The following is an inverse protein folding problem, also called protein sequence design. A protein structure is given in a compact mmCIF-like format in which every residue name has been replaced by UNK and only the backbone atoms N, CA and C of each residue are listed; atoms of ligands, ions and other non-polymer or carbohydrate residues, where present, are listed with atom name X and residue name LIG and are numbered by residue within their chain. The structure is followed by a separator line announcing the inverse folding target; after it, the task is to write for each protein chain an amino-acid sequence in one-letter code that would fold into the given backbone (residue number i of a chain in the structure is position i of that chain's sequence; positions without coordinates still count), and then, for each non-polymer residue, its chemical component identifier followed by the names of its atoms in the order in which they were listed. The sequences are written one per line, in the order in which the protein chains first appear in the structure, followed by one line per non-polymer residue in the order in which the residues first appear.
data_IF_136339603685
#
_entry.id   IF_136339603685
#
_cell.length_a   1.000
_cell.length_b   1.000
_cell.length_c   1.000
_cell.angle_alpha   90.00
_cell.angle_beta   90.00
_cell.angle_gamma   90.00
#
_symmetry.space_group_name_H-M   'P 1'
#
loop_
_entity.id
_entity.type
_entity.pdbx_description
1 polymer ?
#
# COMPACT_ATOMS: atom_id res chain seq x y z
N UNK A 1 -14.54 -3.25 35.21
CA UNK A 1 -16.04 -4.00 34.87
C UNK A 1 -17.16 -2.70 36.04
N UNK A 2 -17.03 -1.70 35.81
CA UNK A 2 -17.78 -0.78 36.56
C UNK A 2 -18.44 0.36 35.18
N UNK A 3 -17.93 0.58 34.37
CA UNK A 3 -18.60 1.55 33.78
C UNK A 3 -20.01 1.18 32.60
N UNK A 4 -19.74 0.27 32.59
CA UNK A 4 -20.55 -0.26 31.82
C UNK A 4 -22.36 -1.02 32.19
N UNK A 5 -22.24 -0.49 33.84
CA UNK A 5 -23.42 -0.43 34.32
C UNK A 5 -24.18 0.42 34.51
N UNK A 6 -22.74 2.14 33.90
CA UNK A 6 -23.83 3.17 33.75
C UNK A 6 -24.44 3.72 32.30
N UNK A 7 -24.48 3.39 31.37
CA UNK A 7 -24.53 3.70 30.17
C UNK A 7 -26.10 3.23 30.18
N UNK A 8 -26.60 4.55 29.64
CA UNK A 8 -28.26 4.35 29.10
C UNK A 8 -28.61 3.56 28.52
N UNK A 9 -29.74 2.45 28.17
CA UNK A 9 -30.06 2.40 26.86
C UNK A 9 -30.89 3.24 25.85
N UNK A 10 -30.92 4.35 26.07
CA UNK A 10 -31.24 5.23 24.86
C UNK A 10 -29.73 5.80 24.50
N UNK A 11 -28.51 5.58 24.96
CA UNK A 11 -27.28 5.45 24.27
C UNK A 11 -27.07 5.21 22.69
N UNK A 12 -27.37 3.97 22.91
CA UNK A 12 -27.42 2.81 21.24
C UNK A 12 -28.31 3.03 20.89
N UNK A 13 -29.14 4.34 20.81
CA UNK A 13 -30.06 4.37 19.81
C UNK A 13 -29.44 5.45 18.34
N UNK A 14 -28.42 6.15 18.93
CA UNK A 14 -27.31 6.61 17.84
C UNK A 14 -27.10 5.81 16.52
N UNK A 15 -26.47 4.26 16.78
CA UNK A 15 -26.48 3.07 15.81
C UNK A 15 -27.99 3.04 14.68
N UNK A 16 -28.88 3.33 15.47
CA UNK A 16 -30.30 2.85 14.61
C UNK A 16 -30.72 4.34 14.19
N UNK A 17 -30.44 5.36 14.15
CA UNK A 17 -30.80 6.66 14.09
C UNK A 17 -30.51 6.85 12.56
N UNK A 18 -31.63 7.74 11.92
CA UNK A 18 -31.50 8.03 10.41
C UNK A 18 -30.40 8.96 10.40
N UNK A 19 -30.11 9.72 10.89
CA UNK A 19 -28.99 11.07 10.96
C UNK A 19 -27.80 10.55 11.59
N UNK A 20 -27.73 9.44 12.05
CA UNK A 20 -26.40 8.73 12.83
C UNK A 20 -25.05 9.63 12.14
N UNK A 21 -24.78 9.71 10.89
CA UNK A 21 -23.69 10.18 10.66
C UNK A 21 -23.06 11.68 10.64
N UNK A 22 -24.33 12.35 10.97
CA UNK A 22 -24.52 13.72 11.22
C UNK A 22 -24.31 13.90 12.62
N UNK A 23 -25.07 13.21 13.53
CA UNK A 23 -24.52 12.83 15.20
C UNK A 23 -22.83 12.14 15.53
N UNK A 24 -22.62 11.64 14.70
CA UNK A 24 -21.36 11.06 15.24
C UNK A 24 -19.97 12.31 14.60
N UNK A 25 -20.41 12.63 13.45
CA UNK A 25 -19.87 14.28 13.22
C UNK A 25 -19.58 15.23 14.42
N UNK A 26 -21.27 15.76 14.78
CA UNK A 26 -21.62 16.97 15.71
C UNK A 26 -21.30 15.88 17.31
N UNK A 27 -20.69 14.82 17.45
CA UNK A 27 -19.79 14.63 18.81
C UNK A 27 -18.30 14.94 18.75
N UNK A 28 -17.85 14.67 17.42
CA UNK A 28 -16.43 14.72 16.95
C UNK A 28 -16.34 16.32 17.38
N UNK A 29 -17.04 17.19 16.37
CA UNK A 29 -16.58 18.54 16.49
C UNK A 29 -16.55 19.71 18.08
N UNK A 30 -17.90 18.68 18.84
CA UNK A 30 -17.78 19.06 20.23
C UNK A 30 -16.66 18.52 20.91
N UNK A 31 -15.98 17.42 20.53
CA UNK A 31 -14.87 16.97 21.51
C UNK A 31 -13.54 17.58 20.89
N UNK A 32 -13.62 18.12 19.99
CA UNK A 32 -11.86 18.65 19.80
C UNK A 32 -12.76 19.87 20.19
N UNK A 33 -13.56 20.94 20.46
CA UNK A 33 -13.15 22.38 21.27
C UNK A 33 -13.30 21.92 22.61
N UNK A 34 -13.89 20.57 23.26
CA UNK A 34 -13.89 20.27 24.65
C UNK A 34 -12.03 20.38 25.04
N UNK A 35 -10.99 19.60 23.88
CA UNK A 35 -9.97 19.48 24.40
C UNK A 35 -9.35 20.89 24.04
N UNK A 36 -9.57 21.90 23.47
CA UNK A 36 -8.84 22.89 23.79
C UNK A 36 -9.51 23.85 24.67
N UNK A 37 -10.15 23.52 25.23
CA UNK A 37 -10.45 24.44 26.61
C UNK A 37 -10.92 24.18 27.79
N UNK A 38 -10.18 24.78 28.76
CA UNK A 38 -10.22 24.66 30.09
C UNK A 38 -11.32 24.82 31.02
N UNK A 39 -12.07 25.02 30.35
CA UNK A 39 -13.79 25.15 31.12
C UNK A 39 -14.65 24.38 30.58
N UNK A 40 -15.39 23.69 31.03
CA UNK A 40 -16.72 23.31 30.90
C UNK A 40 -17.79 24.29 29.69
N UNK A 41 -18.10 23.61 28.57
CA UNK A 41 -18.97 24.12 27.14
C UNK A 41 -19.95 24.71 27.90
N UNK A 42 -20.13 25.52 27.50
CA UNK A 42 -21.46 26.30 27.65
C UNK A 42 -22.74 26.00 26.62
N UNK A 43 -23.73 25.82 26.80
CA UNK A 43 -24.80 25.21 25.56
C UNK A 43 -25.03 26.06 24.63
N UNK A 44 -24.58 27.41 24.91
CA UNK A 44 -24.86 28.23 23.83
C UNK A 44 -23.34 28.04 22.93
N UNK A 45 -22.21 28.14 23.61
CA UNK A 45 -20.89 27.65 22.94
C UNK A 45 -21.48 26.30 21.64
N UNK A 46 -21.81 25.35 22.61
CA UNK A 46 -21.93 24.19 22.18
C UNK A 46 -23.12 24.37 20.25
N UNK A 47 -23.94 25.21 20.76
CA UNK A 47 -25.06 25.44 19.57
C UNK A 47 -24.42 26.39 18.33
N UNK A 48 -23.21 27.21 19.05
CA UNK A 48 -22.70 27.92 17.83
C UNK A 48 -21.64 27.01 17.21
N UNK A 49 -20.84 26.24 17.83
CA UNK A 49 -20.23 24.84 17.07
C UNK A 49 -20.72 24.14 15.94
N UNK A 50 -21.82 23.43 16.61
CA UNK A 50 -22.85 22.83 15.75
C UNK A 50 -23.49 23.61 14.40
N UNK A 51 -24.05 25.02 14.73
CA UNK A 51 -24.05 25.86 14.12
C UNK A 51 -23.16 25.79 12.60
N UNK A 52 -22.10 26.67 13.12
CA UNK A 52 -20.54 26.37 11.94
C UNK A 52 -20.83 25.28 11.16
N UNK A 53 -20.56 23.73 11.93
CA UNK A 53 -20.75 22.92 11.33
C UNK A 53 -21.77 22.73 10.27
N UNK A 54 -22.90 22.83 10.76
CA UNK A 54 -23.89 22.92 9.44
C UNK A 54 -23.81 23.99 8.67
N UNK A 55 -23.26 25.13 8.98
CA UNK A 55 -22.63 26.17 8.01
C UNK A 55 -22.05 25.73 6.54
N UNK A 56 -21.22 24.72 7.10
CA UNK A 56 -19.97 24.37 6.59
C UNK A 56 -20.48 23.27 5.50
N UNK A 57 -21.38 22.20 5.94
CA UNK A 57 -21.96 20.87 5.01
C UNK A 57 -23.19 21.24 4.81
N UNK A 58 -23.68 22.06 5.29
CA UNK A 58 -25.60 22.05 4.61
C UNK A 58 -26.60 20.95 5.45
N UNK A 59 -26.57 20.19 6.35
CA UNK A 59 -26.94 19.06 6.48
C UNK A 59 -28.27 19.60 6.19
N UNK A 60 -29.31 18.32 5.87
CA UNK A 60 -30.56 18.04 5.84
C UNK A 60 -31.16 17.06 6.88
N UNK A 61 -31.62 17.57 7.88
CA UNK A 61 -32.22 16.71 9.17
C UNK A 61 -33.45 15.90 8.81
N UNK A 62 -33.24 14.63 8.98
CA UNK A 62 -34.61 14.14 8.30
C UNK A 62 -35.24 13.84 9.91
N UNK A 63 -36.68 13.16 9.80
CA UNK A 63 -37.64 13.10 11.12
C UNK A 63 -37.09 11.99 11.76
N UNK A 64 -37.02 11.96 13.34
CA UNK A 64 -36.22 10.92 14.23
C UNK A 64 -37.93 10.56 14.16
N UNK A 65 -38.66 9.41 14.92
CA UNK A 65 -39.47 8.67 15.21
C UNK A 65 -39.31 8.92 16.44
N UNK A 66 -38.58 9.98 17.46
CA UNK A 66 -38.70 10.91 18.71
C UNK A 66 -39.21 11.84 18.22
N UNK A 67 -39.15 12.36 17.27
CA UNK A 67 -38.97 13.92 17.43
C UNK A 67 -40.76 14.82 17.31
N UNK A 68 -40.74 15.33 18.68
CA UNK A 68 -41.75 15.78 18.67
C UNK A 68 -41.74 17.39 17.90
N UNK A 69 -43.05 17.91 17.75
CA UNK A 69 -43.44 18.32 16.55
C UNK A 69 -42.97 20.12 16.88
N UNK A 70 -42.73 20.39 18.24
CA UNK A 70 -41.96 21.38 18.86
C UNK A 70 -40.69 21.34 18.30
N UNK A 71 -39.85 20.06 18.38
CA UNK A 71 -37.91 19.74 18.03
C UNK A 71 -38.15 20.50 16.75
N UNK A 72 -39.22 19.77 15.40
CA UNK A 72 -39.13 20.56 13.93
C UNK A 72 -38.73 22.04 14.01
N UNK A 73 -39.53 22.92 15.13
CA UNK A 73 -39.62 24.75 14.90
C UNK A 73 -38.23 25.48 15.57
N UNK A 74 -37.58 24.34 16.03
CA UNK A 74 -36.12 24.25 16.64
C UNK A 74 -34.56 24.86 15.36
N UNK A 75 -33.92 25.19 15.53
CA UNK A 75 -32.59 25.35 14.73
C UNK A 75 -32.38 24.01 14.40
N UNK A 76 -31.39 23.21 13.66
CA UNK A 76 -30.91 21.73 13.37
C UNK A 76 -29.90 21.65 14.16
N UNK A 77 -29.21 23.00 14.85
CA UNK A 77 -27.96 22.78 15.60
C UNK A 77 -28.72 22.72 16.67
N UNK A 78 -29.78 23.41 17.46
CA UNK A 78 -30.72 23.04 18.71
C UNK A 78 -30.77 21.45 18.74
N UNK A 79 -31.62 21.11 17.61
CA UNK A 79 -32.63 19.85 17.34
C UNK A 79 -31.16 19.07 17.41
N UNK A 80 -29.96 18.58 16.74
CA UNK A 80 -28.59 17.82 17.52
C UNK A 80 -28.65 17.57 18.77
N UNK A 81 -27.95 19.09 19.27
CA UNK A 81 -27.85 18.93 20.71
C UNK A 81 -28.99 18.62 21.30
N UNK A 82 -30.20 18.57 21.03
CA UNK A 82 -31.07 18.14 22.10
C UNK A 82 -31.25 16.47 22.06
N UNK A 83 -31.33 16.03 21.16
CA UNK A 83 -31.01 14.31 20.68
C UNK A 83 -29.86 14.34 20.83
N UNK A 84 -28.49 14.59 21.53
CA UNK A 84 -27.62 14.07 21.83
C UNK A 84 -27.84 13.87 23.21
N UNK A 85 -28.08 14.82 23.75
CA UNK A 85 -28.64 15.06 25.05
C UNK A 85 -30.02 13.89 25.64
N UNK A 86 -30.40 14.34 25.09
CA UNK A 86 -31.51 13.00 25.28
C UNK A 86 -31.22 11.26 24.89
N UNK A 87 -30.11 11.64 24.10
CA UNK A 87 -29.34 10.00 23.62
C UNK A 87 -28.45 9.59 24.95
N UNK A 88 -28.03 10.76 25.74
CA UNK A 88 -27.17 10.74 26.91
C UNK A 88 -25.88 10.32 26.58
N UNK A 89 -25.40 11.05 24.90
CA UNK A 89 -24.35 11.10 24.44
C UNK A 89 -23.37 12.64 25.31
N UNK A 90 -23.77 13.01 25.87
CA UNK A 90 -24.19 14.63 26.60
C UNK A 90 -25.24 14.87 27.72
N UNK A 91 -24.40 15.34 28.78
CA UNK A 91 -24.83 15.42 30.20
C UNK A 91 -24.99 17.20 30.30
N UNK A 92 -25.67 17.67 30.78
CA UNK A 92 -26.56 19.06 31.50
C UNK A 92 -26.03 19.38 32.56
N UNK A 93 -25.13 19.72 33.31
CA UNK A 93 -24.86 19.90 34.18
C UNK A 93 -25.04 21.81 34.73
N UNK A 94 -25.71 22.11 35.61
CA UNK A 94 -26.34 23.72 35.88
C UNK A 94 -25.33 24.08 36.95
N UNK A 95 -25.01 24.97 36.36
CA UNK A 95 -23.80 26.05 38.25
C UNK A 95 -24.82 26.71 38.17
N UNK A 96 -25.41 26.53 39.71
CA UNK A 96 -26.25 27.10 40.75
C UNK A 96 -25.71 28.60 41.03
N UNK A 97 -24.44 28.66 40.94
CA UNK A 97 -23.46 30.25 41.48
C UNK A 97 -23.66 31.20 39.90
N UNK A 98 -23.67 30.51 38.77
CA UNK A 98 -23.59 31.59 37.46
C UNK A 98 -24.88 31.06 36.70
N UNK A 99 -25.90 30.28 37.32
CA UNK A 99 -27.02 30.07 36.26
C UNK A 99 -26.65 29.54 34.56
N UNK A 100 -25.32 29.12 34.47
CA UNK A 100 -25.15 28.60 33.35
C UNK A 100 -25.30 27.40 32.88
N UNK A 101 -25.67 26.75 32.06
CA UNK A 101 -26.15 25.86 31.83
C UNK A 101 -24.72 25.60 31.11
N UNK A 102 -23.91 24.14 31.52
CA UNK A 102 -22.51 23.51 30.97
C UNK A 102 -23.09 22.37 30.82
N UNK A 103 -22.32 21.47 29.61
CA UNK A 103 -22.81 20.35 28.71
C UNK A 103 -21.23 19.73 29.05
N UNK A 104 -21.67 18.69 29.22
CA UNK A 104 -20.25 17.57 29.87
C UNK A 104 -20.22 16.19 28.91
N UNK A 105 -19.27 16.59 28.29
CA UNK A 105 -19.31 14.31 27.99
C UNK A 105 -18.71 13.71 29.11
N UNK A 106 -19.90 12.51 29.28
CA UNK A 106 -19.41 11.34 30.30
C UNK A 106 -18.59 10.77 29.97
N UNK A 107 -17.54 9.84 30.67
CA UNK A 107 -16.64 9.08 30.58
C UNK A 107 -16.71 7.62 29.79
N UNK A 108 -17.98 7.63 29.83
CA UNK A 108 -18.15 6.01 28.77
C UNK A 108 -18.56 7.13 27.44
N UNK A 109 -19.05 8.11 27.34
CA UNK A 109 -19.63 8.29 25.82
C UNK A 109 -18.09 8.83 25.63
N UNK A 110 -17.29 9.27 25.78
CA UNK A 110 -15.36 9.64 25.65
C UNK A 110 -14.58 8.18 24.96
N UNK A 111 -15.36 7.32 25.79
CA UNK A 111 -14.15 5.95 25.19
C UNK A 111 -15.15 5.59 23.45
N UNK A 112 -16.19 6.04 23.60
CA UNK A 112 -16.99 5.97 22.29
C UNK A 112 -16.63 6.69 21.34
N UNK A 113 -16.05 8.38 21.50
CA UNK A 113 -16.11 9.31 20.94
C UNK A 113 -14.70 9.26 20.06
N UNK A 114 -13.57 9.00 20.86
CA UNK A 114 -11.76 8.34 21.02
C UNK A 114 -11.99 7.20 19.98
N UNK A 115 -13.01 6.33 19.88
CA UNK A 115 -13.44 5.26 18.88
C UNK A 115 -13.93 5.71 17.44
N UNK A 116 -14.78 6.60 17.64
CA UNK A 116 -15.21 7.10 16.60
C UNK A 116 -14.09 8.67 15.68
N UNK A 117 -13.15 8.76 16.37
CA UNK A 117 -12.18 9.56 16.02
C UNK A 117 -11.70 9.06 15.29
N UNK A 118 -11.03 7.98 15.91
CA UNK A 118 -10.16 6.71 15.42
C UNK A 118 -10.07 6.27 14.00
N UNK A 119 -11.48 5.68 13.92
CA UNK A 119 -12.29 5.66 12.81
C UNK A 119 -12.76 6.43 11.78
N UNK A 120 -12.51 7.85 11.61
CA UNK A 120 -13.11 8.82 10.92
C UNK A 120 -11.46 10.09 10.87
N UNK A 121 -10.20 9.81 11.63
CA UNK A 121 -9.36 9.73 10.78
C UNK A 121 -8.59 9.04 10.33
N UNK A 122 -8.71 8.86 8.51
CA UNK A 122 -7.89 8.30 7.92
C UNK A 122 -6.47 7.77 7.91
N UNK A 123 -6.11 8.23 8.74
CA UNK A 123 -3.91 8.15 8.51
C UNK A 123 -3.50 8.70 10.35
N UNK A 124 -4.22 9.25 10.89
CA UNK A 124 -3.59 9.96 12.29
C UNK A 124 -2.81 8.71 13.26
N UNK A 125 -3.68 7.59 13.32
CA UNK A 125 -3.46 6.76 14.38
C UNK A 125 -1.81 5.77 14.06
N UNK A 126 -1.60 5.70 12.73
CA UNK A 126 -0.35 4.76 12.77
C UNK A 126 0.88 5.18 11.67
N UNK A 127 0.68 6.95 11.69
CA UNK A 127 1.90 7.55 11.40
C UNK A 127 3.09 7.94 12.71
N UNK A 128 2.31 7.49 13.95
CA UNK A 128 3.23 7.40 15.18
C UNK A 128 3.86 6.18 15.92
N UNK A 129 4.24 5.33 14.79
CA UNK A 129 4.27 4.09 15.82
C UNK A 129 6.17 3.73 15.00
N UNK A 130 6.71 5.10 15.99
CA UNK A 130 8.12 5.39 15.46
C UNK A 130 9.04 4.00 16.89
N UNK A 131 9.96 3.33 15.95
CA UNK A 131 11.06 2.93 16.45
C UNK A 131 11.85 3.55 17.49
N UNK A 132 12.19 4.66 17.13
CA UNK A 132 12.64 5.87 18.10
C UNK A 132 12.05 5.90 19.29
N UNK A 133 10.79 5.90 19.59
CA UNK A 133 9.98 6.04 20.61
C UNK A 133 10.23 4.63 21.78
N UNK A 134 10.15 3.35 21.31
CA UNK A 134 10.58 2.36 21.96
C UNK A 134 12.23 2.66 22.45
N UNK A 135 13.13 3.14 21.53
CA UNK A 135 14.71 3.27 21.97
C UNK A 135 14.33 4.62 23.15
N UNK A 136 13.82 5.52 22.77
CA UNK A 136 13.77 6.45 23.77
C UNK A 136 13.14 6.60 25.32
N UNK A 137 11.88 5.53 25.07
CA UNK A 137 11.69 5.29 26.33
C UNK A 137 12.48 4.06 27.19
N UNK A 138 13.22 3.46 26.99
CA UNK A 138 14.23 2.11 27.09
C UNK A 138 15.44 2.97 27.77
N UNK A 139 16.03 4.25 27.17
CA UNK A 139 16.92 5.04 27.16
C UNK A 139 16.79 5.96 28.54
N UNK A 140 15.58 6.50 28.37
CA UNK A 140 15.02 7.48 29.47
C UNK A 140 15.00 6.32 30.85
N UNK A 141 14.41 5.33 30.54
CA UNK A 141 14.25 4.02 31.60
C UNK A 141 15.72 3.79 32.35
N UNK A 142 16.99 4.02 31.57
CA UNK A 142 18.37 3.86 32.16
C UNK A 142 19.05 4.56 32.80
N UNK A 143 18.68 5.63 31.73
CA UNK A 143 19.59 7.04 32.56
C UNK A 143 18.34 8.20 33.56
N UNK A 144 17.48 7.87 33.72
CA UNK A 144 16.73 8.76 34.20
C UNK A 144 16.55 8.54 36.48
N UNK A 145 17.11 9.08 36.81
CA UNK A 145 16.93 8.36 38.22
C UNK A 145 15.96 8.07 39.13
N UNK A 146 14.82 8.74 38.28
CA UNK A 146 13.07 9.00 38.61
C UNK A 146 12.69 7.94 37.92
N UNK A 147 13.39 7.01 36.98
CA UNK A 147 12.84 5.69 36.08
C UNK A 147 11.88 5.10 37.09
N UNK A 148 10.74 4.97 36.36
CA UNK A 148 9.78 4.02 37.27
C UNK A 148 9.33 2.33 36.47
N UNK A 149 8.64 1.42 36.58
CA UNK A 149 8.60 0.02 35.79
C UNK A 149 7.08 0.73 34.85
N UNK A 150 6.74 1.94 35.22
CA UNK A 150 5.60 2.51 33.88
C UNK A 150 6.38 2.96 32.86
N UNK A 151 7.66 3.58 32.61
CA UNK A 151 8.25 3.40 31.59
C UNK A 151 8.43 1.94 30.63
N UNK A 152 9.31 1.21 31.28
CA UNK A 152 9.19 -0.24 31.07
C UNK A 152 8.06 -0.45 30.37
N UNK A 153 6.74 -0.78 31.19
CA UNK A 153 5.31 -0.96 30.87
C UNK A 153 4.99 -0.27 28.94
N UNK A 154 5.23 1.75 29.49
CA UNK A 154 5.12 2.19 27.50
C UNK A 154 5.96 1.30 26.90
N UNK A 155 7.26 0.61 27.31
CA UNK A 155 7.69 0.59 26.01
C UNK A 155 7.16 -0.64 25.74
N UNK A 156 7.01 -1.64 26.73
CA UNK A 156 6.16 -2.86 25.83
C UNK A 156 4.97 -2.49 25.08
N UNK A 157 4.13 -1.62 25.64
CA UNK A 157 2.88 -1.25 25.04
C UNK A 157 3.11 -0.58 23.05
N UNK A 158 4.66 0.33 23.30
CA UNK A 158 4.95 0.61 22.27
C UNK A 158 5.02 -0.38 20.94
N UNK A 159 6.07 -1.05 21.99
CA UNK A 159 6.74 -2.77 21.10
C UNK A 159 5.44 -3.30 20.54
N UNK A 160 4.67 -3.87 21.38
CA UNK A 160 3.52 -4.34 20.89
C UNK A 160 2.16 -3.65 19.82
N UNK A 161 2.22 -2.64 20.02
CA UNK A 161 1.60 -1.42 18.99
C UNK A 161 2.61 -1.52 17.57
N UNK A 162 3.55 -1.50 17.74
CA UNK A 162 4.71 -1.67 16.49
C UNK A 162 4.51 -3.01 15.82
N UNK A 163 4.14 -4.13 16.61
CA UNK A 163 3.93 -5.38 16.08
C UNK A 163 2.66 -5.86 15.40
N UNK A 164 1.50 -4.65 15.97
CA UNK A 164 0.36 -4.87 15.46
C UNK A 164 0.20 -4.50 14.41
N UNK A 165 1.17 -3.04 13.91
CA UNK A 165 0.72 -2.49 13.27
C UNK A 165 1.86 -3.12 11.66
N UNK A 166 3.02 -4.00 12.02
CA UNK A 166 3.63 -4.78 10.82
C UNK A 166 2.64 -5.70 10.50
N UNK A 167 1.86 -6.39 11.58
CA UNK A 167 0.88 -7.76 11.19
C UNK A 167 -0.45 -7.13 10.11
N UNK A 168 -1.00 -5.82 10.84
CA UNK A 168 -2.19 -5.12 10.01
C UNK A 168 -1.53 -5.10 8.62
N UNK A 169 -0.29 -4.57 8.23
CA UNK A 169 0.49 -4.55 7.15
C UNK A 169 0.44 -5.67 6.29
N UNK A 170 1.18 -6.94 6.55
CA UNK A 170 0.88 -7.86 5.96
C UNK A 170 -0.66 -8.20 5.73
N UNK A 171 -1.07 -8.13 6.89
CA UNK A 171 -2.67 -8.69 6.34
C UNK A 171 -3.43 -8.14 4.85
N UNK A 172 -3.28 -6.63 5.18
CA UNK A 172 -3.50 -5.69 4.21
C UNK A 172 -2.75 -5.96 2.64
N UNK A 173 -1.70 -6.56 2.60
CA UNK A 173 -0.91 -6.86 1.22
C UNK A 173 -1.77 -8.39 0.84
N UNK A 174 -1.95 -9.01 1.84
CA UNK A 174 -2.88 -10.18 1.26
C UNK A 174 -4.64 -9.61 0.58
N UNK A 175 -4.72 -8.80 1.55
CA UNK A 175 -5.99 -8.25 0.49
C UNK A 175 -6.13 -7.33 -0.81
N UNK A 176 -4.63 -6.87 -0.94
CA UNK A 176 -4.41 -6.49 -2.15
C UNK A 176 -4.33 -7.55 -3.09
N UNK A 177 -3.78 -8.44 -2.70
CA UNK A 177 -3.23 -9.70 -3.47
C UNK A 177 -4.52 -10.11 -4.28
N UNK A 178 -5.89 -10.17 -3.40
CA UNK A 178 -7.27 -11.13 -3.59
C UNK A 178 -7.74 -9.97 -4.84
N UNK A 179 -7.82 -8.74 -4.35
CA UNK A 179 -8.30 -7.57 -5.37
C UNK A 179 -7.41 -7.23 -6.51
N UNK A 180 -6.20 -7.71 -6.65
CA UNK A 180 -5.71 -7.51 -7.92
C UNK A 180 -6.03 -8.74 -9.00
N UNK A 181 -6.26 -10.35 -8.10
CA UNK A 181 -6.84 -11.77 -8.75
C UNK A 181 -8.13 -11.03 -9.23
N UNK A 182 -8.75 -10.03 -9.04
CA UNK A 182 -10.62 -9.79 -9.74
C UNK A 182 -10.41 -8.82 -10.43
N UNK A 183 -8.88 -8.29 -10.79
CA UNK A 183 -8.99 -7.28 -11.62
C UNK A 183 -8.17 -7.84 -13.25
N UNK A 184 -9.52 -7.41 -14.25
CA UNK A 184 -9.31 -8.15 -15.49
C UNK A 184 -8.62 -7.00 -16.49
N UNK A 185 -8.44 -5.83 -16.18
CA UNK A 185 -7.94 -4.45 -17.26
C UNK A 185 -6.86 -3.81 -16.58
N UNK A 186 -5.95 -4.05 -17.72
CA UNK A 186 -4.38 -3.28 -17.04
C UNK A 186 -4.32 -2.30 -16.47
N UNK A 187 -5.38 -0.91 -17.08
CA UNK A 187 -5.65 0.18 -16.03
C UNK A 187 -6.14 -0.12 -14.44
N UNK A 188 -7.14 -1.21 -14.67
CA UNK A 188 -7.45 -1.18 -13.50
C UNK A 188 -6.39 -1.75 -12.50
N UNK A 189 -5.75 -2.71 -13.07
CA UNK A 189 -4.41 -2.81 -12.50
C UNK A 189 -3.29 -2.01 -11.84
N UNK A 190 -2.76 -1.47 -12.87
CA UNK A 190 -2.21 0.26 -12.16
C UNK A 190 -2.65 0.75 -11.51
N UNK A 191 -3.90 1.27 -11.58
CA UNK A 191 -4.58 2.29 -10.55
C UNK A 191 -4.82 1.80 -9.50
N UNK A 192 -4.93 0.56 -9.10
CA UNK A 192 -5.01 -0.09 -7.64
C UNK A 192 -3.62 -0.22 -7.16
N UNK A 193 -2.72 -0.83 -8.28
CA UNK A 193 -1.06 -0.81 -7.47
C UNK A 193 -0.34 0.91 -7.01
N UNK A 194 -0.62 1.31 -8.06
CA UNK A 194 -0.28 2.77 -7.40
C UNK A 194 -1.07 3.67 -6.51
N UNK A 195 -2.22 4.26 -6.81
CA UNK A 195 -3.47 4.33 -5.85
C UNK A 195 -3.41 4.10 -4.51
N UNK A 196 -3.62 2.77 -4.46
CA UNK A 196 -3.54 1.78 -3.49
C UNK A 196 -2.67 1.43 -2.39
N UNK A 197 -2.03 0.38 -3.69
CA UNK A 197 -0.75 -0.02 -2.77
C UNK A 197 0.29 0.54 -2.55
N UNK A 198 0.74 1.31 -3.69
CA UNK A 198 1.92 2.19 -2.80
C UNK A 198 1.74 3.25 -1.49
N UNK A 199 0.41 4.01 -1.35
CA UNK A 199 0.18 4.67 -0.68
C UNK A 199 0.12 3.62 0.63
N UNK A 200 -0.63 2.66 0.82
CA UNK A 200 -1.24 1.96 1.76
C UNK A 200 0.10 1.35 2.51
N UNK A 201 1.49 0.93 1.65
CA UNK A 201 2.39 -0.27 2.13
C UNK A 201 3.25 0.51 1.08
N UNK A 202 3.78 0.64 0.70
CA UNK A 202 4.79 1.04 0.24
C UNK A 202 5.98 1.99 0.28
N UNK A 203 5.03 3.34 0.77
CA UNK A 203 5.64 4.68 2.16
C UNK A 203 5.03 4.26 3.25
N UNK A 204 4.90 3.69 3.90
CA UNK A 204 4.92 2.94 5.11
C UNK A 204 6.09 1.67 5.51
N UNK A 205 6.21 0.81 4.07
CA UNK A 205 7.88 0.25 4.50
C UNK A 205 8.80 1.09 4.30
N UNK A 206 9.04 1.86 3.45
CA UNK A 206 9.69 2.80 2.98
C UNK A 206 9.90 3.53 4.51
N UNK A 207 9.02 3.94 5.31
CA UNK A 207 9.29 4.46 6.69
C UNK A 207 10.09 3.91 7.30
N UNK A 208 9.54 2.95 7.63
CA UNK A 208 10.42 1.62 8.94
C UNK A 208 11.90 1.41 8.28
N UNK A 209 12.17 1.26 7.07
CA UNK A 209 13.47 0.97 6.89
C UNK A 209 14.39 1.60 6.40
N UNK A 210 14.06 2.77 5.63
CA UNK A 210 14.86 3.86 4.95
C UNK A 210 14.81 5.36 5.48
N UNK A 211 14.09 5.91 6.11
CA UNK A 211 14.30 7.08 6.94
C UNK A 211 14.86 6.93 8.10
N UNK A 212 14.96 7.86 8.90
CA UNK A 212 15.53 8.48 10.06
C UNK A 212 15.37 7.17 11.47
N UNK A 213 13.85 6.96 11.50
CA UNK A 213 13.39 5.71 11.69
C UNK A 213 13.31 3.73 11.76
N UNK A 214 14.89 4.22 11.09
CA UNK A 214 15.43 2.67 10.60
C UNK A 214 15.50 1.58 11.79
N UNK A 215 15.10 0.44 11.45
CA UNK A 215 14.59 -0.32 12.29
C UNK A 215 16.27 -1.03 12.59
N UNK A 216 16.99 -1.34 11.42
CA UNK A 216 18.40 -2.08 11.49
C UNK A 216 19.14 -1.00 12.30
N UNK A 217 19.10 0.31 12.59
CA UNK A 217 19.62 0.86 13.59
C UNK A 217 19.23 1.00 14.58
N UNK A 218 18.32 0.98 15.26
CA UNK A 218 17.80 0.96 16.47
C UNK A 218 17.70 -0.43 17.31
N UNK A 219 17.42 -1.20 16.66
CA UNK A 219 17.75 -2.60 16.90
C UNK A 219 19.04 -3.08 17.18
N UNK A 220 20.23 -2.57 17.41
CA UNK A 220 21.45 -2.48 17.95
C UNK A 220 21.24 -1.84 19.37
N UNK A 221 20.56 -0.84 19.03
CA UNK A 221 21.09 0.05 20.38
C UNK A 221 19.96 -0.75 21.66
N UNK A 222 18.55 -0.81 20.70
CA UNK A 222 17.84 -1.23 22.30
C UNK A 222 18.06 -2.61 22.05
N UNK A 223 18.60 -3.61 21.57
CA UNK A 223 19.28 -4.60 22.69
C UNK A 223 20.45 -4.45 23.29
N UNK A 224 21.22 -3.65 22.54
CA UNK A 224 22.66 -3.04 23.63
C UNK A 224 21.87 -2.59 24.99
N UNK A 225 21.01 -1.63 25.02
CA UNK A 225 20.28 -0.87 26.38
C UNK A 225 19.43 -1.95 27.02
N UNK A 226 18.86 -2.68 26.78
CA UNK A 226 17.77 -4.10 27.07
C UNK A 226 19.11 -5.02 27.76
N UNK A 227 20.55 -5.36 27.30
CA UNK A 227 21.59 -6.03 28.05
C UNK A 227 22.16 -5.64 29.07
N UNK A 228 22.30 -3.70 28.85
CA UNK A 228 22.95 -2.97 29.85
C UNK A 228 21.86 -2.88 30.99
N UNK A 229 21.00 -2.86 30.98
CA UNK A 229 19.58 -3.14 31.91
C UNK A 229 19.81 -4.21 32.75
N UNK A 230 20.01 -5.42 32.05
CA UNK A 230 19.70 -6.53 32.44
C UNK A 230 21.19 -7.18 33.11
N UNK A 231 22.31 -6.61 32.73
CA UNK A 231 23.85 -6.44 33.66
C UNK A 231 23.95 -6.18 35.00
N UNK A 232 22.82 -5.19 35.27
CA UNK A 232 22.87 -4.33 35.96
C UNK A 232 21.77 -4.54 37.15
N UNK A 233 21.76 -5.91 37.69
CA UNK A 233 21.43 -5.98 38.99
C UNK A 233 20.85 -5.04 40.16
N UNK A 234 21.84 -4.56 40.32
CA UNK A 234 21.78 -3.37 41.57
C UNK A 234 20.62 -2.07 41.05
N UNK A 235 21.05 -1.83 39.75
CA UNK A 235 19.87 -0.92 39.37
C UNK A 235 18.21 -1.80 39.43
N UNK A 236 18.22 -3.29 39.10
CA UNK A 236 17.04 -3.45 38.64
C UNK A 236 16.45 -3.64 40.06
N UNK A 237 17.17 -4.12 40.94
CA UNK A 237 16.88 -4.72 42.62
C UNK A 237 16.05 -2.68 43.09
N UNK A 238 16.93 -1.99 42.61
CA UNK A 238 16.79 -0.46 43.08
C UNK A 238 15.09 -0.05 42.73
N UNK A 239 15.30 -0.46 41.23
CA UNK A 239 13.70 -0.27 40.37
C UNK A 239 12.65 -1.01 40.77
N UNK A 240 12.76 -1.90 41.31
CA UNK A 240 11.56 -3.04 41.47
C UNK A 240 11.45 -2.44 43.23
N UNK A 241 12.65 -2.21 44.65
CA UNK A 241 12.27 -1.82 45.75
C UNK A 241 10.84 -0.68 45.50
N UNK A 242 11.67 0.37 44.94
CA UNK A 242 10.26 1.55 44.74
C UNK A 242 9.53 1.76 44.13
N UNK A 243 9.00 0.48 43.02
CA UNK A 243 7.84 -0.18 42.56
C UNK A 243 7.28 -0.85 43.66
N UNK A 244 7.54 -1.85 44.32
CA UNK A 244 6.37 -2.11 45.63
C UNK A 244 6.57 -1.05 46.51
N UNK A 245 7.17 -0.37 46.61
CA UNK A 245 6.88 0.98 47.48
C UNK A 245 5.56 1.74 46.89
N UNK A 246 5.16 2.29 46.03
CA UNK A 246 4.28 2.45 45.18
C UNK A 246 3.16 1.78 44.98
N UNK A 247 3.41 0.32 45.94
CA UNK A 247 2.23 -0.39 45.50
C UNK A 247 2.04 -1.15 44.14
N UNK A 248 3.28 -1.27 43.20
CA UNK A 248 3.00 -1.78 42.19
C UNK A 248 3.64 -3.17 42.47
N UNK A 249 2.58 -4.31 42.64
CA UNK A 249 3.54 -5.64 42.92
C UNK A 249 3.35 -6.85 41.46
N UNK A 250 2.70 -6.46 40.73
CA UNK A 250 2.09 -6.89 39.61
C UNK A 250 3.23 -7.40 38.55
N UNK A 251 4.23 -6.72 38.21
CA UNK A 251 5.01 -7.53 36.80
C UNK A 251 6.44 -7.42 37.24
N UNK A 252 7.45 -8.42 37.20
CA UNK A 252 8.88 -8.39 37.02
C UNK A 252 9.49 -8.09 36.09
N UNK A 253 10.36 -7.24 36.06
CA UNK A 253 11.05 -6.22 35.34
C UNK A 253 12.15 -7.25 34.64
N UNK A 254 12.64 -8.17 34.65
CA UNK A 254 13.13 -9.06 34.08
C UNK A 254 12.03 -9.80 32.95
N UNK A 255 11.14 -9.77 33.49
CA UNK A 255 9.61 -10.40 32.04
C UNK A 255 9.81 -9.49 31.47
N UNK A 256 9.48 -8.36 31.90
CA UNK A 256 8.89 -7.30 30.97
C UNK A 256 10.28 -6.84 29.96
N UNK A 257 11.34 -7.19 30.18
CA UNK A 257 12.45 -6.88 29.50
C UNK A 257 12.48 -7.85 28.32
N UNK A 258 12.17 -9.56 28.57
CA UNK A 258 12.32 -10.37 28.28
C UNK A 258 10.59 -10.34 27.01
N UNK A 259 10.04 -9.65 27.12
CA UNK A 259 8.32 -9.50 26.40
C UNK A 259 9.29 -8.49 25.50
N UNK A 260 10.09 -7.40 25.59
CA UNK A 260 10.69 -6.63 24.72
C UNK A 260 11.30 -7.40 24.00
N UNK A 261 11.99 -7.88 24.59
CA UNK A 261 13.46 -8.77 23.56
C UNK A 261 12.71 -9.29 22.39
N UNK A 262 11.63 -10.19 23.28
CA UNK A 262 10.60 -11.31 22.41
C UNK A 262 10.31 -10.60 20.83
N UNK A 263 9.86 -9.06 21.34
CA UNK A 263 8.69 -8.46 20.31
C UNK A 263 9.28 -8.01 19.39
N UNK A 264 11.37 -7.69 19.66
CA UNK A 264 11.52 -7.49 18.66
C UNK A 264 12.71 -8.40 18.03
N UNK A 265 12.79 -9.45 18.14
CA UNK A 265 12.95 -10.28 17.59
C UNK A 265 12.30 -10.42 16.40
N UNK A 266 10.61 -10.91 17.10
CA UNK A 266 9.29 -10.86 15.82
C UNK A 266 8.91 -9.94 14.62
N UNK A 267 9.49 -9.03 15.26
CA UNK A 267 9.41 -7.49 14.50
C UNK A 267 10.42 -7.97 13.05
N UNK A 268 11.59 -8.18 13.42
CA UNK A 268 12.62 -8.88 12.02
C UNK A 268 12.11 -9.70 11.70
N UNK A 269 11.63 -10.90 12.02
CA UNK A 269 10.86 -12.00 11.11
C UNK A 269 10.14 -11.18 10.40
N UNK A 270 8.66 -10.32 10.87
CA UNK A 270 7.66 -9.87 10.27
C UNK A 270 8.09 -9.14 9.32
N UNK A 271 9.16 -8.30 9.29
CA UNK A 271 10.06 -7.33 8.18
C UNK A 271 9.95 -7.98 7.07
N UNK A 272 11.08 -9.27 7.44
CA UNK A 272 11.66 -10.16 6.23
C UNK A 272 10.57 -11.41 5.58
N UNK A 273 9.37 -11.34 5.95
CA UNK A 273 7.91 -12.02 5.53
C UNK A 273 7.57 -11.07 4.47
N UNK A 274 7.24 -9.32 5.19
CA UNK A 274 6.80 -8.79 4.56
C UNK A 274 7.44 -8.35 3.25
N UNK A 275 9.07 -8.75 3.05
CA UNK A 275 9.82 -8.40 1.51
C UNK A 275 9.58 -9.20 1.10
N UNK A 276 9.16 -10.46 1.62
CA UNK A 276 8.96 -11.58 0.70
C UNK A 276 7.69 -11.59 0.02
N UNK A 277 6.51 -11.29 0.99
CA UNK A 277 5.22 -11.35 0.22
C UNK A 277 4.99 -9.68 -0.72
N UNK A 278 5.66 -8.44 -0.44
CA UNK A 278 6.11 -7.57 -1.23
C UNK A 278 6.24 -7.64 -2.88
N UNK A 279 7.80 -8.68 -2.51
CA UNK A 279 8.15 -9.23 -3.67
C UNK A 279 7.45 -9.85 -4.59
N UNK A 280 6.59 -11.01 -4.01
CA UNK A 280 5.94 -11.66 -4.54
C UNK A 280 4.61 -10.98 -4.91
N UNK A 281 3.80 -10.23 -4.54
CA UNK A 281 2.98 -8.81 -5.30
C UNK A 281 3.62 -8.32 -6.28
N UNK A 282 4.46 -7.77 -6.43
CA UNK A 282 5.10 -6.76 -7.19
C UNK A 282 5.69 -7.52 -8.71
N UNK A 283 5.82 -8.66 -8.38
CA UNK A 283 6.17 -10.17 -9.34
C UNK A 283 5.28 -10.09 -10.14
N UNK A 284 3.92 -10.64 -9.31
CA UNK A 284 2.51 -11.20 -9.63
C UNK A 284 2.25 -9.99 -10.88
N UNK A 285 1.78 -8.58 -10.11
CA UNK A 285 1.29 -7.52 -10.86
C UNK A 285 2.58 -7.51 -12.08
N UNK A 286 3.67 -7.04 -12.07
CA UNK A 286 4.11 -7.34 -13.38
C UNK A 286 3.76 -8.37 -14.38
N UNK A 287 3.86 -9.64 -13.56
CA UNK A 287 3.87 -10.81 -14.71
C UNK A 287 2.14 -10.56 -15.58
N UNK A 288 1.24 -10.20 -14.06
CA UNK A 288 0.09 -10.16 -15.07
C UNK A 288 -0.07 -8.73 -16.06
N UNK A 289 0.27 -7.58 -15.38
CA UNK A 289 0.28 -6.85 -16.56
C UNK A 289 0.87 -6.94 -17.72
N UNK A 290 2.11 -7.84 -17.89
CA UNK A 290 2.80 -8.07 -18.58
C UNK A 290 1.95 -9.32 -19.60
N UNK A 291 1.59 -9.82 -19.24
CA UNK A 291 0.46 -10.83 -19.87
C UNK A 291 -0.78 -9.97 -20.57
N UNK A 292 -0.90 -9.13 -19.74
CA UNK A 292 -2.06 -8.08 -20.59
C UNK A 292 -1.41 -7.18 -21.85
N UNK A 293 -0.52 -6.83 -21.87
CA UNK A 293 -0.05 -6.23 -22.54
C UNK A 293 0.67 -6.89 -24.03
N UNK A 294 0.94 -8.28 -23.48
CA UNK A 294 1.93 -8.97 -24.56
C UNK A 294 0.82 -9.90 -25.64
N UNK A 295 -0.67 -9.58 -25.65
CA UNK A 295 -1.63 -10.06 -26.03
C UNK A 295 -1.56 -9.60 -27.70
N UNK A 296 -0.79 -8.69 -27.88
CA UNK A 296 -0.37 -8.71 -29.30
C UNK A 296 0.98 -9.08 -30.13
N UNK A 297 1.34 -9.04 -29.76
CA UNK A 297 3.35 -9.33 -30.57
C UNK A 297 3.67 -10.65 -30.35
N UNK A 298 3.66 -11.35 -29.42
CA UNK A 298 4.24 -12.69 -29.48
C UNK A 298 3.13 -13.80 -29.74
N UNK A 299 4.11 -14.99 -30.16
CA UNK A 299 2.40 -16.28 -30.59
C UNK A 299 2.51 -16.96 -29.13
N UNK A 300 3.08 -16.34 -27.83
CA UNK A 300 2.35 -16.95 -26.23
C UNK A 300 1.21 -16.04 -26.19
N UNK A 301 1.16 -14.59 -26.63
CA UNK A 301 0.23 -13.49 -26.92
C UNK A 301 -1.15 -14.06 -27.19
N UNK A 302 -0.94 -14.61 -28.84
CA UNK A 302 -1.77 -15.13 -29.85
C UNK A 302 -2.62 -16.46 -29.17
N UNK A 303 -1.63 -17.19 -28.40
CA UNK A 303 -2.47 -18.85 -27.71
C UNK A 303 -3.39 -17.88 -26.61
N UNK A 304 -2.84 -16.82 -25.89
CA UNK A 304 -3.52 -16.43 -24.76
C UNK A 304 -4.87 -15.97 -24.85
N UNK A 305 -4.97 -15.04 -25.84
CA UNK A 305 -6.20 -14.09 -27.19
C UNK A 305 -6.89 -15.47 -27.19
N UNK A 306 -6.71 -16.33 -28.03
CA UNK A 306 -7.16 -17.58 -28.49
C UNK A 306 -7.84 -18.50 -27.30
N UNK A 307 -6.95 -18.71 -25.84
CA UNK A 307 -7.64 -19.23 -24.81
C UNK A 307 -8.71 -18.08 -23.96
N UNK A 308 -8.74 -17.16 -23.84
CA UNK A 308 -9.86 -16.23 -23.90
C UNK A 308 -10.99 -16.12 -24.48
N UNK A 309 -10.89 -16.37 -25.94
CA UNK A 309 -12.10 -16.03 -26.54
C UNK A 309 -12.59 -17.76 -26.22
N UNK A 310 -11.84 -19.10 -26.25
CA UNK A 310 -12.55 -19.88 -25.86
C UNK A 310 -13.42 -20.15 -24.42
N UNK A 311 -12.64 -19.07 -23.58
CA UNK A 311 -13.50 -19.14 -22.11
C UNK A 311 -14.42 -17.68 -21.70
N UNK A 312 -15.09 -17.24 -22.90
CA UNK A 312 -16.05 -15.69 -23.04
C UNK A 312 -17.31 -16.91 -23.03
N UNK A 313 -17.15 -17.89 -24.25
CA UNK A 313 -18.74 -18.78 -24.86
C UNK A 313 -18.04 -19.97 -24.93
N UNK A 314 -18.54 -20.55 -23.28
CA UNK A 314 -18.97 -22.07 -23.21
C UNK A 314 -19.42 -22.85 -24.37
N UNK A 315 -20.46 -22.44 -24.82
CA UNK A 315 -21.32 -23.29 -25.60
C UNK A 315 -20.66 -23.38 -27.27
N UNK A 316 -19.54 -21.98 -27.54
CA UNK A 316 -19.49 -22.36 -28.95
C UNK A 316 -17.11 -22.62 -28.89
N UNK A 317 -17.03 -23.50 -27.11
CA UNK A 317 -15.71 -23.71 -27.12
C UNK A 317 -15.06 -25.01 -27.72
N UNK A 318 -15.83 -25.99 -27.96
CA UNK A 318 -15.57 -27.02 -28.69
C UNK A 318 -15.69 -26.79 -30.48
N UNK A 319 -16.09 -25.99 -30.45
CA UNK A 319 -16.63 -25.08 -32.52
C UNK A 319 -15.40 -24.94 -32.54
N UNK A 320 -14.98 -23.43 -31.59
CA UNK A 320 -13.15 -22.60 -31.72
C UNK A 320 -12.35 -23.95 -31.52
N UNK A 321 -12.40 -24.74 -30.69
CA UNK A 321 -10.71 -25.95 -30.58
C UNK A 321 -11.02 -26.43 -32.25
N UNK A 322 -11.55 -27.27 -32.40
CA UNK A 322 -11.89 -28.02 -33.29
C UNK A 322 -11.50 -27.38 -34.85
N UNK A 323 -12.04 -25.54 -35.34
CA UNK A 323 -11.12 -24.81 -35.91
C UNK A 323 -10.11 -24.35 -35.51
N UNK A 324 -9.75 -24.12 -34.46
CA UNK A 324 -8.26 -23.93 -34.25
C UNK A 324 -7.20 -25.39 -34.37
N UNK A 325 -7.98 -25.92 -33.75
CA UNK A 325 -7.26 -27.52 -34.24
C UNK A 325 -6.73 -27.95 -35.58
N UNK A 326 -7.78 -27.66 -36.56
CA UNK A 326 -7.46 -27.44 -38.01
C UNK A 326 -6.09 -26.64 -38.85
N UNK A 327 -6.16 -25.34 -37.80
CA UNK A 327 -5.14 -24.01 -38.31
C UNK A 327 -4.13 -24.13 -37.73
N UNK A 328 -4.19 -24.80 -36.77
CA UNK A 328 -2.52 -25.16 -36.37
C UNK A 328 -2.30 -26.76 -36.45
N UNK A 329 -1.02 -26.46 -36.87
CA UNK A 329 0.03 -27.78 -36.85
C UNK A 329 0.79 -28.58 -36.08
N UNK A 330 0.25 -29.04 -34.96
CA UNK A 330 0.31 -29.42 -33.80
C UNK A 330 0.95 -30.90 -33.97
N UNK A 331 2.47 -30.98 -34.63
CA UNK A 331 2.53 -32.42 -34.97
C UNK A 331 3.85 -32.65 -33.44
N UNK A 332 2.92 -33.23 -33.06
CA UNK A 332 4.13 -34.42 -31.61
C UNK A 332 5.12 -34.40 -32.53
N UNK A 333 6.48 -33.98 -32.48
CA UNK A 333 7.40 -34.65 -33.31
C UNK A 333 7.92 -35.54 -31.74
N UNK A 334 7.50 -36.78 -31.89
CA UNK A 334 8.59 -37.37 -30.30
C UNK A 334 9.46 -37.92 -31.38
N UNK A 335 10.71 -37.64 -30.97
CA UNK A 335 12.05 -38.18 -31.34
C UNK A 335 12.37 -39.08 -30.22
N UNK A 336 12.01 -40.70 -31.13
CA UNK A 336 12.57 -41.71 -30.29
C UNK A 336 13.86 -41.38 -30.10
N UNK A 337 14.20 -41.53 -29.30
CA UNK A 337 16.15 -41.88 -29.29
C UNK A 337 16.27 -42.66 -28.02
N UNK A 338 17.27 -43.46 -28.36
CA UNK A 338 17.78 -44.61 -27.16
C UNK A 338 17.17 -43.84 -25.18
N UNK A 339 17.12 -42.62 -24.98
CA UNK A 339 16.87 -42.09 -23.88
C UNK A 339 15.21 -42.18 -23.36
N UNK A 340 14.52 -42.56 -24.67
CA UNK A 340 13.00 -41.96 -24.55
C UNK A 340 12.92 -44.02 -23.92
N UNK A 341 13.40 -44.87 -24.25
CA UNK A 341 13.29 -46.04 -23.30
C UNK A 341 13.69 -46.23 -22.05
N UNK A 342 14.68 -44.89 -21.28
CA UNK A 342 15.58 -45.18 -20.02
C UNK A 342 14.00 -44.56 -18.94
N UNK A 343 13.61 -45.58 -18.81
CA UNK A 343 12.82 -45.01 -17.28
C UNK A 343 13.87 -45.14 -15.74
N UNK A 344 13.83 -43.68 -15.82
CA UNK A 344 14.49 -42.73 -14.53
C UNK A 344 14.01 -43.25 -13.73
N UNK A 345 14.72 -44.16 -12.85
CA UNK A 345 15.00 -44.91 -10.98
C UNK A 345 14.57 -43.30 -10.57
N UNK A 346 13.12 -43.00 -10.14
CA UNK A 346 12.82 -42.01 -9.02
C UNK A 346 13.38 -42.58 -7.95
N UNK A 347 14.28 -41.82 -7.58
CA UNK A 347 15.15 -41.61 -6.16
C UNK A 347 14.00 -41.13 -5.23
N UNK A 348 14.38 -41.40 -4.36
CA UNK A 348 13.20 -41.48 -3.61
C UNK A 348 13.38 -40.00 -3.09
N UNK A 349 12.66 -38.84 -2.71
CA UNK A 349 12.16 -37.70 -3.00
C UNK A 349 12.78 -37.71 -1.31
N UNK A 350 13.91 -37.10 -0.72
CA UNK A 350 14.40 -36.37 0.34
C UNK A 350 14.30 -35.27 0.74
N UNK A 351 13.49 -34.98 1.35
CA UNK A 351 12.61 -33.84 2.30
C UNK A 351 13.65 -32.79 1.79
N UNK A 352 14.61 -32.61 2.15
CA UNK A 352 16.02 -31.81 2.12
C UNK A 352 15.70 -30.82 0.57
N UNK A 353 15.95 -31.59 -0.27
CA UNK A 353 15.80 -31.21 -1.71
C UNK A 353 15.11 -30.36 -2.13
N UNK A 354 13.50 -29.87 -1.69
CA UNK A 354 13.05 -28.50 -1.97
C UNK A 354 13.36 -27.35 -1.43
N UNK A 355 14.54 -27.54 -0.40
CA UNK A 355 15.09 -26.23 -0.15
C UNK A 355 16.22 -25.74 -1.19
N UNK A 356 15.95 -25.32 -2.58
CA UNK A 356 16.75 -24.58 -3.21
C UNK A 356 17.24 -23.24 -2.53
N UNK A 357 18.44 -23.08 -2.32
CA UNK A 357 18.46 -21.27 -2.03
C UNK A 357 17.77 -20.30 -2.98
N UNK A 358 16.79 -19.59 -2.60
CA UNK A 358 16.57 -18.70 -3.10
C UNK A 358 17.42 -18.15 -4.06
N UNK A 359 17.10 -18.34 -5.28
CA UNK A 359 18.13 -17.28 -5.89
C UNK A 359 17.98 -15.60 -6.09
N UNK A 360 18.73 -14.89 -5.39
CA UNK A 360 18.52 -13.76 -5.09
C UNK A 360 18.75 -13.53 -6.45
N UNK A 361 18.35 -13.12 -7.14
CA UNK A 361 18.22 -12.07 -8.66
C UNK A 361 18.04 -10.69 -8.11
N UNK A 362 19.33 -10.22 -8.10
CA UNK A 362 19.37 -8.61 -8.12
C UNK A 362 18.32 -8.09 -9.16
N UNK A 363 18.29 -6.68 -8.37
CA UNK A 363 17.62 -5.65 -9.41
C UNK A 363 17.62 -5.47 -10.70
N UNK A 364 16.59 -5.27 -11.60
CA UNK A 364 16.77 -5.04 -12.68
C UNK A 364 17.71 -3.85 -13.03
N UNK A 365 18.42 -4.11 -13.33
CA UNK A 365 19.52 -3.01 -13.83
C UNK A 365 18.75 -1.54 -15.03
N UNK A 366 19.58 -0.51 -14.82
CA UNK A 366 19.13 0.58 -15.92
C UNK A 366 18.56 0.20 -17.14
N UNK A 367 19.73 -0.71 -17.90
CA UNK A 367 19.61 -1.25 -19.22
C UNK A 367 17.96 -1.98 -19.17
N UNK A 368 18.10 -2.65 -18.88
CA UNK A 368 16.16 -3.16 -18.71
C UNK A 368 15.14 -2.37 -18.72
N UNK A 369 15.44 -1.58 -17.55
CA UNK A 369 14.26 -0.73 -17.57
C UNK A 369 14.41 0.25 -18.74
N UNK A 370 15.24 0.94 -19.33
CA UNK A 370 16.06 1.59 -20.54
C UNK A 370 14.82 0.53 -22.06
N UNK A 371 15.34 -0.85 -22.05
CA UNK A 371 14.56 -1.40 -23.18
C UNK A 371 12.93 -1.95 -22.94
N UNK A 372 12.45 -1.66 -22.04
CA UNK A 372 11.05 -1.29 -21.82
C UNK A 372 10.37 -0.98 -21.72
N UNK A 373 10.61 0.47 -21.85
CA UNK A 373 10.08 1.84 -22.10
C UNK A 373 9.93 2.92 -23.19
N UNK A 374 11.37 2.91 -24.41
CA UNK A 374 10.78 3.69 -25.17
C UNK A 374 11.38 3.23 -26.38
N UNK A 375 10.52 2.81 -27.50
CA UNK A 375 10.75 3.03 -28.75
C UNK A 375 9.53 2.16 -29.84
N UNK A 376 8.85 1.41 -28.69
CA UNK A 376 8.04 0.54 -29.50
C UNK A 376 6.06 0.71 -30.24
N UNK A 377 6.17 1.43 -29.05
CA UNK A 377 4.59 2.11 -29.23
C UNK A 377 4.17 3.05 -29.98
N UNK A 378 4.72 4.00 -31.00
CA UNK A 378 4.61 4.96 -31.61
C UNK A 378 4.07 4.73 -32.95
N UNK A 379 5.11 4.42 -33.63
CA UNK A 379 5.05 3.93 -35.04
C UNK A 379 4.89 1.95 -35.21
N UNK A 380 3.76 1.84 -36.16
CA UNK A 380 3.73 0.69 -36.56
C UNK A 380 4.72 0.22 -37.52
N UNK A 381 5.38 -1.30 -37.76
CA UNK A 381 6.24 -2.02 -38.62
C UNK A 381 6.07 -1.24 -40.04
N UNK A 382 4.68 -0.99 -40.27
CA UNK A 382 4.09 -0.51 -41.89
C UNK A 382 4.81 1.21 -42.47
N UNK A 383 4.46 2.08 -41.20
CA UNK A 383 5.01 3.30 -40.92
C UNK A 383 6.35 2.78 -41.29
N UNK A 384 7.57 2.48 -40.30
CA UNK A 384 8.74 2.07 -40.47
C UNK A 384 9.41 1.64 -41.65
N UNK A 385 8.46 0.52 -42.69
CA UNK A 385 8.70 0.11 -43.87
C UNK A 385 8.35 1.44 -44.91
N UNK A 386 7.46 2.26 -44.55
CA UNK A 386 7.02 3.36 -45.68
C UNK A 386 8.24 4.44 -45.66
N UNK A 387 8.27 4.63 -44.28
CA UNK A 387 9.38 5.13 -44.33
C UNK A 387 11.21 5.61 -44.50
N UNK A 388 11.30 4.14 -44.55
CA UNK A 388 12.24 3.58 -45.35
C UNK A 388 12.23 3.71 -47.16
N UNK A 389 10.99 3.12 -48.12
CA UNK A 389 10.72 3.10 -48.72
C UNK A 389 10.52 4.61 -49.38
N UNK A 390 10.15 5.55 -48.93
CA UNK A 390 9.84 6.95 -49.26
C UNK A 390 11.16 7.61 -49.49
N UNK A 391 12.07 7.32 -48.75
CA UNK A 391 13.65 8.17 -48.38
C UNK A 391 14.65 6.63 -49.37
N UNK A 392 14.24 5.57 -50.09
CA UNK A 392 14.91 5.12 -51.02
C UNK A 392 15.10 6.02 -52.81
N UNK A 393 16.51 6.07 -52.89
CA UNK A 393 16.91 6.55 -54.00
C UNK A 393 17.60 5.21 -54.66
N UNK A 394 17.52 4.53 -55.73
CA UNK A 394 18.03 3.72 -56.60
C UNK A 394 18.06 2.27 -55.37
N UNK A 395 17.43 2.01 -55.26
CA UNK A 395 16.93 0.90 -54.13
C UNK A 395 18.35 0.91 -52.57
N UNK A 396 18.92 2.09 -52.57
CA UNK A 396 19.49 2.39 -51.15
C UNK A 396 18.96 3.62 -50.65
N UNK A 397 18.85 3.74 -49.32
CA UNK A 397 18.20 4.60 -48.52
C UNK A 397 19.67 4.99 -47.96
N UNK A 398 20.08 6.50 -48.29
CA UNK A 398 21.32 6.81 -47.75
C UNK A 398 20.83 7.74 -46.74
N UNK A 399 21.32 7.66 -44.90
CA UNK A 399 20.78 8.75 -44.07
C UNK A 399 21.28 10.13 -44.18
N UNK A 400 22.51 9.97 -44.62
CA UNK A 400 22.96 11.55 -45.12
C UNK A 400 22.56 12.38 -45.73
N UNK A 401 21.67 11.86 -46.43
CA UNK A 401 21.17 12.80 -47.53
C UNK A 401 19.35 13.51 -47.06
N UNK A 402 19.22 12.41 -46.24
CA UNK A 402 17.66 12.52 -45.16
C UNK A 402 17.69 13.83 -44.71
N UNK A 403 17.14 14.92 -45.10
CA UNK A 403 16.37 16.31 -44.43
C UNK A 403 15.55 15.60 -43.01
N UNK A 404 16.25 15.41 -41.67
CA UNK A 404 15.51 15.36 -40.61
C UNK A 404 14.98 16.74 -40.25
N UNK A 405 13.62 17.11 -40.13
CA UNK A 405 13.11 18.22 -39.87
C UNK A 405 12.80 18.22 -38.00
N UNK A 406 12.33 16.72 -38.09
CA UNK A 406 11.24 16.67 -36.74
C UNK A 406 11.70 15.77 -35.87
N UNK A 407 11.45 16.11 -34.77
CA UNK A 407 12.03 14.62 -33.43
C UNK A 407 11.01 13.70 -34.28
N UNK A 408 9.87 13.32 -34.90
CA UNK A 408 9.71 12.48 -35.25
C UNK A 408 9.99 11.61 -36.29
N UNK A 409 10.81 12.04 -37.32
CA UNK A 409 11.44 11.87 -38.26
C UNK A 409 12.82 10.78 -37.98
N UNK A 410 13.49 11.72 -36.88
CA UNK A 410 14.17 11.16 -36.26
C UNK A 410 14.23 9.97 -35.11
N UNK A 411 13.42 9.69 -34.67
CA UNK A 411 12.69 8.76 -33.95
C UNK A 411 12.22 7.47 -35.14
N UNK A 412 11.74 7.58 -35.89
CA UNK A 412 11.85 6.50 -37.11
C UNK A 412 12.79 6.40 -37.68
N UNK A 413 14.18 7.29 -37.82
CA UNK A 413 15.66 6.76 -38.28
C UNK A 413 16.15 5.69 -37.25
N UNK A 414 15.91 5.95 -35.72
CA UNK A 414 16.54 4.83 -34.79
C UNK A 414 15.51 3.70 -35.02
N UNK A 415 14.73 3.77 -35.28
CA UNK A 415 13.35 2.69 -35.33
C UNK A 415 13.68 2.06 -36.73
N UNK A 416 14.23 2.64 -37.66
CA UNK A 416 14.43 1.56 -39.42
C UNK A 416 15.61 1.31 -39.10
N UNK A 417 17.06 1.55 -38.11
CA UNK A 417 18.30 1.27 -37.58
C UNK A 417 17.85 -0.36 -37.06
N UNK A 418 16.98 -0.18 -36.01
CA UNK A 418 16.72 -1.87 -34.73
C UNK A 418 16.12 -2.63 -36.05
N UNK A 419 15.11 -2.40 -37.04
CA UNK A 419 14.32 -2.51 -37.07
C UNK A 419 15.41 -3.64 -38.66
N UNK A 420 16.36 -2.63 -38.78
CA UNK A 420 16.91 -3.41 -40.21
C UNK A 420 18.24 -4.11 -39.61
N UNK A 421 19.09 -4.43 -38.47
CA UNK A 421 19.44 -5.00 -37.70
C UNK A 421 19.04 -6.55 -37.40
N UNK A 422 17.62 -6.49 -37.19
CA UNK A 422 16.76 -8.05 -36.98
C UNK A 422 17.22 -9.04 -38.13
N UNK A 423 17.15 -10.53 -37.78
CA UNK A 423 17.14 -11.16 -38.50
C UNK A 423 16.10 -11.42 -40.10
N UNK A 424 15.13 -11.11 -39.57
CA UNK A 424 13.51 -10.96 -40.13
C UNK A 424 13.03 -9.85 -40.67
N UNK A 425 14.11 -8.91 -41.22
CA UNK A 425 13.52 -7.73 -41.75
C UNK A 425 13.87 -7.78 -42.96
N UNK A 426 13.08 -6.58 -43.64
CA UNK A 426 13.14 -7.01 -45.26
C UNK A 426 14.28 -5.86 -45.69
N UNK A 427 14.90 -5.12 -44.44
CA UNK A 427 15.74 -4.14 -45.22
C UNK A 427 17.15 -4.91 -44.40
N UNK A 428 18.60 -4.56 -44.64
CA UNK A 428 19.36 -4.36 -44.17
C UNK A 428 19.98 -3.47 -44.28
N UNK A 429 21.35 -2.80 -43.26
CA UNK A 429 22.35 -1.54 -42.97
C UNK A 429 23.74 -2.19 -43.54
N UNK A 430 24.18 -1.99 -44.47
CA UNK A 430 25.81 -1.92 -44.82
C UNK A 430 25.77 -1.69 -43.49
N UNK A 431 27.37 -2.79 -43.22
CA UNK A 431 28.20 -2.19 -42.80
C UNK A 431 29.30 -1.81 -42.58
N UNK A 432 29.09 -0.39 -42.86
CA UNK A 432 30.65 0.34 -43.36
C UNK A 432 30.63 1.27 -41.89
N UNK A 433 31.79 1.89 -41.62
CA UNK A 433 32.07 2.61 -40.64
C UNK A 433 31.38 3.88 -40.96
N UNK A 434 30.21 4.37 -40.23
CA UNK A 434 30.03 5.51 -41.04
C UNK A 434 30.17 6.74 -40.23
N UNK A 435 30.30 8.10 -41.51
CA UNK A 435 30.40 8.89 -40.76
C UNK A 435 29.22 9.78 -40.19
N UNK A 436 29.68 10.72 -39.04
CA UNK A 436 28.20 10.56 -38.34
C UNK A 436 28.52 12.79 -38.72
N UNK A 437 26.96 12.39 -39.25
CA UNK A 437 26.24 13.51 -39.66
C UNK A 437 25.36 14.50 -38.83
N UNK A 438 25.66 15.65 -38.62
CA UNK A 438 24.90 16.65 -37.72
C UNK A 438 23.52 17.28 -38.60
N UNK A 439 22.74 17.38 -38.26
CA UNK A 439 21.78 17.68 -39.46
C UNK A 439 20.67 18.49 -38.29
N UNK A 440 20.26 19.61 -38.65
CA UNK A 440 19.10 20.37 -37.94
C UNK A 440 18.72 19.76 -35.90
N UNK A 441 20.68 19.90 -35.57
CA UNK A 441 20.20 19.66 -33.86
C UNK A 441 20.48 18.19 -34.26
N UNK A 442 20.47 17.43 -34.55
CA UNK A 442 20.53 15.42 -34.26
C UNK A 442 22.08 15.33 -34.70
N UNK A 443 22.39 14.20 -33.91
CA UNK A 443 23.49 13.67 -34.51
C UNK A 443 23.55 12.25 -34.82
N UNK A 444 23.86 11.73 -35.71
CA UNK A 444 23.57 10.28 -36.40
C UNK A 444 24.56 9.66 -37.40
N UNK A 445 25.04 8.37 -37.26
CA UNK A 445 25.59 8.09 -38.25
C UNK A 445 25.46 8.54 -39.80
N UNK A 446 25.74 8.35 -40.63
CA UNK A 446 25.24 8.18 -42.30
C UNK A 446 25.10 6.62 -42.73
N UNK A 447 24.06 6.43 -42.00
CA UNK A 447 24.17 4.75 -42.28
C UNK A 447 23.20 4.37 -43.98
N UNK A 448 23.55 3.48 -44.34
CA UNK A 448 22.58 2.74 -46.06
C UNK A 448 22.43 1.77 -45.57
N UNK A 449 20.77 2.06 -46.10
CA UNK A 449 19.99 0.95 -45.70
C UNK A 449 19.68 0.33 -47.22
N UNK A 450 19.42 -1.07 -47.33
CA UNK A 450 19.08 -1.60 -48.37
C UNK A 450 18.15 -2.69 -48.73
N UNK A 451 17.13 -2.94 -49.63
CA UNK A 451 16.18 -4.43 -49.92
C UNK A 451 17.29 -5.92 -49.47
N UNK A 452 17.50 -6.70 -48.51
CA UNK A 452 17.54 -7.51 -48.55
C UNK A 452 17.14 -8.64 -49.34
N UNK A 453 17.95 -8.99 -50.32
CA UNK A 453 17.44 -9.85 -51.69
C UNK A 453 17.02 -11.22 -50.39
N UNK A 454 16.23 -11.64 -51.38
CA UNK A 454 15.37 -12.82 -51.01
C UNK A 454 15.81 -13.96 -51.06
#
# INVERSE_FOLDING_TARGET
MQLMNEIPDTFWSLFRSVNRDIYIEALLCINEEYEYNNYFLTKEVCIQILSDMNAKKRFELQREENDTDFDMLETPSSRILNWLLRAGWLKRIEDYNTLVTNIVIPDYAAVMIDAFEKLNSEDASETDIYIQNVYATLYAFRNDPRASIGLLRTALVNTRRLNKALQDMLHNMNKFFAKLLQQDSYSGILREHLDSYVEEIVWKKYHILKTSDNFYIYKMDIKKCLREIRDDEAFIMKVQVRSKMLGDNQDDVLDLLDLIERGFDDIEHRIANMDKEHTKYVRATVTRMNYLLSGETDTKGLVVQLLNKMSEDPDQMEEIITETGKRMNLSLLEILSEKSLYKRRKSRKDFISQLLPDETTGDLDKDDILRLNRIQMRFSKKQIEEFIENNMEDEVMDASKINIADEEEFEKLILAYDYSTRKNSKYKVLEEEPEMVENAGYRYPALRFVKRRA
#
